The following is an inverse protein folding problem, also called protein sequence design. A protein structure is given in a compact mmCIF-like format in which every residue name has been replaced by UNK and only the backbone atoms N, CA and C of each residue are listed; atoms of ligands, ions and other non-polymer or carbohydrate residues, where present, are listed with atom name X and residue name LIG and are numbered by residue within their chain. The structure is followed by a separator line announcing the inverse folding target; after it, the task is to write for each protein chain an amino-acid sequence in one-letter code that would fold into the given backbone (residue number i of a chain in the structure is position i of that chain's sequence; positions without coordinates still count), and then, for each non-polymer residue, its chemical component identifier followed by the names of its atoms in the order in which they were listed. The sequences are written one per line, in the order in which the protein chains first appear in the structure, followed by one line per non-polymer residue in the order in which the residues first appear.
data_IF_416486221832
#
_entry.id   IF_416486221832
#
_cell.length_a   1.000
_cell.length_b   1.000
_cell.length_c   1.000
_cell.angle_alpha   90.00
_cell.angle_beta   90.00
_cell.angle_gamma   90.00
#
_symmetry.space_group_name_H-M   'P 1'
#
loop_
_entity.id
_entity.type
_entity.pdbx_description
1 polymer ?
#
# COMPACT_ATOMS: atom_id res chain seq x y z
N UNK A 1 27.54 28.46 -2.44
CA UNK A 1 26.31 28.69 -2.29
C UNK A 1 25.72 27.68 -3.40
N UNK A 2 25.23 26.98 -3.03
CA UNK A 2 24.43 25.93 -4.09
C UNK A 2 23.21 26.22 -4.38
N UNK A 3 23.39 26.65 -5.56
CA UNK A 3 22.21 27.09 -6.49
C UNK A 3 21.30 26.25 -6.57
N UNK A 4 20.19 25.66 -5.47
CA UNK A 4 18.68 24.92 -5.66
C UNK A 4 18.35 25.76 -6.31
N UNK A 5 18.05 25.93 -7.61
CA UNK A 5 17.17 26.42 -8.46
C UNK A 5 15.77 25.80 -7.96
N UNK A 6 14.79 27.11 -7.52
CA UNK A 6 13.61 26.68 -7.45
C UNK A 6 13.10 26.10 -8.34
N UNK A 7 12.97 25.11 -8.43
CA UNK A 7 11.84 24.37 -9.49
C UNK A 7 10.66 24.31 -9.13
N UNK A 8 10.17 25.32 -9.63
CA UNK A 8 9.06 25.89 -10.23
C UNK A 8 7.90 25.32 -10.98
N UNK A 9 7.12 24.67 -10.49
CA UNK A 9 6.52 23.72 -11.25
C UNK A 9 4.58 24.67 -11.65
N UNK A 10 4.82 24.72 -12.93
CA UNK A 10 3.51 25.36 -13.69
C UNK A 10 2.61 23.99 -13.29
N UNK A 11 1.45 24.56 -12.90
CA UNK A 11 0.18 24.27 -11.99
C UNK A 11 -0.66 23.78 -13.60
N UNK A 12 -0.43 22.33 -13.69
CA UNK A 12 -1.64 22.00 -14.77
C UNK A 12 -3.24 21.70 -13.88
N UNK A 13 -4.12 21.28 -15.16
CA UNK A 13 -5.61 21.05 -14.39
C UNK A 13 -5.59 19.67 -13.46
N UNK A 14 -5.01 18.77 -13.64
CA UNK A 14 -4.84 17.83 -12.06
C UNK A 14 -4.14 17.99 -11.05
N UNK A 15 -3.23 19.35 -11.14
CA UNK A 15 -2.63 19.89 -9.85
C UNK A 15 -3.38 20.40 -8.90
N UNK A 16 -4.02 21.69 -10.37
CA UNK A 16 -5.01 22.52 -9.72
C UNK A 16 -6.18 21.87 -8.74
N UNK A 17 -6.70 20.66 -9.54
CA UNK A 17 -7.61 19.80 -8.52
C UNK A 17 -7.23 19.39 -7.17
N UNK A 18 -6.31 18.71 -7.18
CA UNK A 18 -5.62 18.13 -6.28
C UNK A 18 -4.63 19.55 -5.12
N UNK A 19 -4.44 20.74 -5.61
CA UNK A 19 -3.27 21.40 -4.89
C UNK A 19 -4.46 22.68 -4.50
N UNK A 20 -5.65 22.92 -5.19
CA UNK A 20 -6.52 23.95 -4.96
C UNK A 20 -5.90 24.98 -5.21
N UNK A 21 -5.08 25.16 -6.55
CA UNK A 21 -4.66 26.64 -6.97
C UNK A 21 -4.58 26.79 -8.25
N UNK A 22 -4.84 27.86 -8.70
CA UNK A 22 -5.41 28.26 -10.18
C UNK A 22 -4.56 27.77 -11.27
N UNK A 23 -4.92 27.18 -12.17
CA UNK A 23 -4.41 26.34 -13.23
C UNK A 23 -3.19 28.20 -13.96
N UNK A 24 -2.26 27.52 -14.31
CA UNK A 24 -1.26 28.45 -14.67
C UNK A 24 -0.44 29.24 -13.65
N UNK A 25 -0.57 28.91 -12.81
CA UNK A 25 0.46 29.15 -11.48
C UNK A 25 1.62 28.54 -11.24
N UNK A 26 2.58 28.92 -10.62
CA UNK A 26 3.68 28.41 -10.67
C UNK A 26 4.21 28.26 -8.77
N UNK A 27 4.03 27.10 -8.46
CA UNK A 27 4.26 26.26 -7.09
C UNK A 27 5.66 25.57 -6.70
N UNK A 28 6.35 25.91 -5.68
CA UNK A 28 7.71 25.18 -5.28
C UNK A 28 7.05 23.68 -5.25
N UNK A 29 8.53 22.99 -5.43
CA UNK A 29 8.16 21.47 -5.67
C UNK A 29 7.82 21.39 -4.21
N UNK A 30 8.13 22.22 -2.74
CA UNK A 30 8.32 21.66 -1.65
C UNK A 30 6.57 22.12 -1.01
N UNK A 31 5.88 23.03 -1.89
CA UNK A 31 4.61 23.74 -1.67
C UNK A 31 4.03 22.36 -2.09
N UNK A 32 4.23 21.18 -3.43
CA UNK A 32 3.68 20.67 -4.05
C UNK A 32 3.54 19.54 -3.08
N UNK A 33 4.77 19.05 -2.29
CA UNK A 33 4.67 17.77 -1.66
C UNK A 33 3.72 17.87 -0.47
N UNK A 34 3.95 18.94 0.08
CA UNK A 34 3.10 19.45 1.41
C UNK A 34 1.50 19.49 0.93
N UNK A 35 0.68 19.77 0.11
CA UNK A 35 -0.38 19.80 -0.20
C UNK A 35 -1.06 18.15 -0.33
N UNK A 36 -0.08 17.66 -1.47
CA UNK A 36 -0.38 16.68 -1.46
C UNK A 36 -0.21 15.73 -0.94
N UNK A 37 0.77 15.70 0.35
CA UNK A 37 0.38 14.90 1.51
C UNK A 37 -0.86 15.69 2.38
N UNK A 38 -0.89 16.45 2.48
CA UNK A 38 -2.60 17.33 2.83
C UNK A 38 -3.76 16.26 2.75
N UNK A 39 -3.67 16.74 1.08
CA UNK A 39 -4.67 15.98 0.37
C UNK A 39 -5.15 14.21 0.54
N UNK A 40 -3.44 14.00 0.86
CA UNK A 40 -4.23 12.25 0.94
C UNK A 40 -4.35 12.30 2.94
N UNK A 41 -3.93 13.10 3.36
CA UNK A 41 -4.46 12.80 4.89
C UNK A 41 -5.84 12.66 5.07
N UNK A 42 -6.21 14.10 4.22
CA UNK A 42 -8.00 14.53 4.23
C UNK A 42 -9.09 13.52 3.50
N UNK A 43 -8.50 12.58 2.30
CA UNK A 43 -8.94 11.48 1.95
C UNK A 43 -8.81 10.77 2.34
N UNK A 44 -8.19 10.22 3.53
CA UNK A 44 -7.94 9.22 4.27
C UNK A 44 -7.30 8.05 3.37
N UNK A 45 -6.47 8.52 1.77
CA UNK A 45 -6.09 7.93 1.08
C UNK A 45 -4.88 6.92 1.22
N UNK A 46 -4.52 7.04 2.40
CA UNK A 46 -3.41 6.44 3.31
C UNK A 46 -3.94 4.60 3.53
N UNK A 47 -4.45 3.89 2.58
CA UNK A 47 -4.52 2.66 2.84
C UNK A 47 -3.87 2.04 3.98
N UNK A 48 -4.48 1.86 5.58
CA UNK A 48 -3.74 0.82 6.41
C UNK A 48 -4.45 0.03 5.50
N UNK A 49 -2.64 -0.85 5.72
CA UNK A 49 -2.96 -2.20 5.65
C UNK A 49 -3.96 -2.75 6.57
N UNK A 50 -4.76 -2.59 6.59
CA UNK A 50 -5.67 -3.34 7.31
C UNK A 50 -5.34 -4.99 6.80
N UNK A 51 -4.17 -5.58 7.82
CA UNK A 51 -4.08 -7.00 7.59
C UNK A 51 -5.48 -7.49 7.70
N UNK A 52 -5.73 -7.51 6.42
CA UNK A 52 -6.87 -8.75 6.22
C UNK A 52 -6.84 -9.82 7.11
N UNK A 53 -6.68 -10.08 8.44
CA UNK A 53 -6.39 -10.93 9.06
C UNK A 53 -6.66 -12.39 8.61
N UNK A 54 -5.25 -13.48 8.34
CA UNK A 54 -5.32 -14.58 8.93
C UNK A 54 -6.82 -15.45 8.76
N UNK A 55 -6.93 -15.33 7.41
CA UNK A 55 -8.16 -16.79 7.53
C UNK A 55 -6.79 -18.21 6.75
N UNK A 56 -5.88 -17.91 6.40
CA UNK A 56 -4.62 -18.80 6.82
C UNK A 56 -4.53 -19.13 7.84
N UNK A 57 -5.30 -20.42 8.40
CA UNK A 57 -4.77 -21.48 9.63
C UNK A 57 -3.50 -21.58 9.42
N UNK A 58 -1.90 -21.83 9.96
CA UNK A 58 -1.04 -22.66 10.12
C UNK A 58 -1.47 -24.28 9.41
N UNK A 59 -2.47 -24.22 8.70
CA UNK A 59 -2.63 -25.56 7.66
C UNK A 59 -1.28 -26.48 7.39
N UNK A 60 -1.22 -27.18 8.42
CA UNK A 60 -0.04 -27.98 8.51
C UNK A 60 -0.14 -28.48 6.43
N UNK A 61 0.84 -28.46 5.96
CA UNK A 61 1.18 -29.21 4.76
C UNK A 61 1.63 -30.96 5.25
N UNK A 62 1.22 -31.84 4.36
CA UNK A 62 1.43 -32.86 4.61
C UNK A 62 2.73 -32.73 4.00
N UNK A 63 3.86 -33.45 4.40
CA UNK A 63 5.68 -33.18 3.83
C UNK A 63 5.39 -34.11 2.89
N UNK A 64 4.78 -34.82 2.55
CA UNK A 64 4.61 -36.40 1.78
C UNK A 64 3.85 -35.90 0.22
N UNK A 65 2.52 -35.08 0.80
CA UNK A 65 1.76 -35.08 -0.46
C UNK A 65 1.53 -33.23 -0.93
N UNK A 66 1.94 -33.13 0.13
CA UNK A 66 1.73 -31.61 -0.29
C UNK A 66 0.32 -31.00 0.15
N UNK A 67 -0.88 -31.58 0.73
CA UNK A 67 -2.01 -31.85 0.63
C UNK A 67 -2.46 -30.66 2.03
N UNK A 68 -3.17 -29.60 1.74
CA UNK A 68 -3.38 -28.94 3.46
C UNK A 68 -4.23 -29.77 4.21
N UNK A 69 -3.39 -29.53 5.33
CA UNK A 69 -4.37 -30.56 6.43
C UNK A 69 -4.68 -29.48 7.63
N UNK A 70 -5.96 -29.99 8.06
CA UNK A 70 -6.36 -28.78 9.35
C UNK A 70 -5.29 -28.65 10.44
N UNK A 71 -4.97 -28.09 11.08
CA UNK A 71 -3.79 -27.89 11.97
C UNK A 71 -4.18 -29.00 13.41
N UNK A 72 -5.17 -29.53 13.21
CA UNK A 72 -5.30 -30.84 14.50
C UNK A 72 -5.26 -32.30 13.61
N UNK A 73 -5.31 -32.34 12.57
CA UNK A 73 -4.78 -33.66 12.07
C UNK A 73 -3.55 -34.35 12.54
N UNK A 74 -3.74 -35.21 12.93
CA UNK A 74 -2.31 -36.69 13.13
C UNK A 74 -2.18 -37.22 12.02
N UNK A 75 -2.73 -36.81 10.95
CA UNK A 75 -2.70 -37.88 9.82
C UNK A 75 -3.02 -37.46 8.48
N UNK A 76 -2.63 -37.68 7.24
CA UNK A 76 -2.70 -37.52 6.55
C UNK A 76 -4.01 -38.16 5.53
N UNK A 77 -4.93 -37.79 5.35
CA UNK A 77 -6.30 -38.08 4.71
C UNK A 77 -6.22 -38.46 3.49
N UNK A 78 -5.33 -38.19 2.52
CA UNK A 78 -4.87 -38.48 0.94
C UNK A 78 -3.58 -39.38 1.06
N UNK A 79 -2.51 -39.35 1.73
CA UNK A 79 -1.51 -40.55 2.10
C UNK A 79 -1.42 -41.49 3.13
N UNK A 80 -1.78 -41.11 3.99
CA UNK A 80 -2.21 -42.34 5.60
C UNK A 80 -1.01 -41.81 6.10
N UNK A 81 0.16 -40.79 5.91
CA UNK A 81 1.17 -40.77 6.40
C UNK A 81 0.62 -39.49 7.90
N UNK A 82 1.10 -39.75 9.09
CA UNK A 82 1.79 -39.28 10.24
C UNK A 82 2.33 -37.73 10.26
N UNK A 83 1.71 -36.33 10.48
CA UNK A 83 2.30 -35.21 10.53
C UNK A 83 2.64 -34.49 11.59
#
# INVERSE_FOLDING_TARGET
MSDFTRKDIMVDENLSRILNVPVGSYVSFADVTKKVYSYIKVNNLIRRVEEEGRGGGTGKFCFKCGAGLPPKAKFCDKCGVMQ
#
